data_IF_569340971063
#
_entry.id   IF_569340971063
#
_cell.length_a   1.000
_cell.length_b   1.000
_cell.length_c   1.000
_cell.angle_alpha   90.00
_cell.angle_beta   90.00
_cell.angle_gamma   90.00
#
_symmetry.space_group_name_H-M   'P 1'
#
loop_
_entity.id
_entity.type
_entity.pdbx_description
1 polymer ?
#
# COMPACT_ATOMS: atom_id res chain seq x y z
N UNK A 1 20.20 19.83 -26.01
CA UNK A 1 19.44 20.14 -27.28
C UNK A 1 20.43 20.98 -28.06
N UNK A 2 20.92 20.80 -29.35
CA UNK A 2 21.72 21.89 -30.03
C UNK A 2 20.89 23.29 -30.79
N UNK A 3 21.12 24.20 -29.98
CA UNK A 3 20.50 25.42 -30.35
C UNK A 3 21.10 26.12 -32.15
N UNK A 4 20.71 26.33 -32.63
CA UNK A 4 20.84 26.31 -34.04
C UNK A 4 21.11 27.95 -34.48
N UNK A 5 22.22 28.54 -34.36
CA UNK A 5 22.35 30.14 -34.65
C UNK A 5 21.04 30.32 -36.24
N UNK A 6 20.75 31.47 -36.34
CA UNK A 6 20.39 31.83 -37.91
C UNK A 6 20.73 32.95 -37.80
N UNK A 7 22.46 33.44 -38.89
CA UNK A 7 22.95 34.38 -38.71
C UNK A 7 21.82 34.71 -39.97
N UNK A 8 21.54 36.55 -39.96
CA UNK A 8 21.16 37.05 -40.72
C UNK A 8 22.24 37.62 -41.69
N UNK A 9 22.38 37.64 -42.54
CA UNK A 9 23.37 38.28 -43.63
C UNK A 9 22.34 39.49 -44.47
N UNK A 10 22.86 40.68 -43.85
CA UNK A 10 22.63 41.96 -44.43
C UNK A 10 23.57 42.32 -45.76
N UNK A 11 22.87 42.33 -47.03
CA UNK A 11 24.18 42.72 -47.93
C UNK A 11 23.76 44.30 -48.25
N UNK A 12 24.66 44.76 -47.81
CA UNK A 12 24.87 46.36 -48.07
C UNK A 12 25.59 46.54 -49.51
N UNK A 13 24.99 47.37 -50.04
CA UNK A 13 25.09 47.75 -51.42
C UNK A 13 26.25 49.25 -51.16
N UNK A 14 27.51 48.64 -51.42
CA UNK A 14 28.73 49.36 -51.43
C UNK A 14 28.16 50.58 -52.47
N UNK A 15 27.66 51.96 -52.05
CA UNK A 15 28.27 52.97 -52.63
C UNK A 15 29.60 54.04 -52.77
N UNK A 16 30.27 53.54 -53.69
CA UNK A 16 31.83 54.35 -53.45
C UNK A 16 31.46 55.93 -53.55
N UNK A 17 31.32 56.48 -52.78
CA UNK A 17 31.44 57.89 -52.13
C UNK A 17 32.86 58.21 -52.62
N UNK A 18 33.50 59.34 -53.38
CA UNK A 18 34.87 59.90 -53.65
C UNK A 18 35.27 60.91 -52.20
N UNK A 19 36.24 60.69 -51.68
CA UNK A 19 36.13 61.80 -50.65
C UNK A 19 36.84 62.91 -51.31
N UNK A 20 36.03 63.89 -50.89
CA UNK A 20 36.06 64.96 -51.16
C UNK A 20 36.93 65.82 -49.60
N UNK A 21 38.14 66.06 -49.43
CA UNK A 21 38.98 66.42 -48.66
C UNK A 21 37.90 67.56 -47.68
N UNK A 22 37.50 67.02 -46.88
CA UNK A 22 36.43 68.52 -45.65
C UNK A 22 37.67 68.48 -44.70
N UNK A 23 37.86 69.31 -44.70
CA UNK A 23 38.24 69.97 -43.63
C UNK A 23 37.58 69.43 -42.05
N UNK A 24 38.50 69.23 -41.14
CA UNK A 24 37.85 68.86 -39.93
C UNK A 24 36.78 69.83 -39.28
N UNK A 25 37.14 71.13 -39.59
CA UNK A 25 36.61 71.97 -38.53
C UNK A 25 35.10 72.28 -39.72
N UNK A 26 34.70 71.96 -40.73
CA UNK A 26 33.73 72.02 -41.55
C UNK A 26 32.37 71.15 -41.15
N UNK A 27 32.75 69.84 -40.92
CA UNK A 27 32.35 68.66 -41.00
C UNK A 27 31.69 68.12 -40.19
N UNK A 28 29.76 68.18 -40.96
CA UNK A 28 28.68 67.85 -40.09
C UNK A 28 29.37 65.93 -39.70
N UNK A 29 29.65 66.21 -38.45
CA UNK A 29 30.06 65.17 -37.67
C UNK A 29 28.81 63.53 -37.97
N UNK A 30 29.74 62.57 -38.35
CA UNK A 30 28.31 61.26 -38.66
C UNK A 30 28.96 60.95 -38.04
N UNK A 31 28.99 60.42 -36.56
CA UNK A 31 29.84 59.39 -36.13
C UNK A 31 29.39 57.70 -36.64
N UNK A 32 30.25 56.96 -36.40
CA UNK A 32 30.35 55.34 -36.64
C UNK A 32 29.44 54.95 -35.59
N UNK A 33 28.56 53.86 -36.18
CA UNK A 33 27.69 53.31 -35.09
C UNK A 33 28.59 52.24 -34.22
N UNK A 34 29.67 51.66 -34.67
CA UNK A 34 30.57 50.93 -33.93
C UNK A 34 31.96 51.50 -33.84
N UNK A 35 32.18 51.33 -32.53
CA UNK A 35 33.38 52.40 -31.79
C UNK A 35 34.84 51.19 -31.85
N UNK A 36 35.69 51.50 -31.59
CA UNK A 36 36.79 50.96 -30.88
C UNK A 36 36.58 50.93 -29.54
N UNK A 37 36.86 49.60 -28.09
CA UNK A 37 36.32 49.55 -27.29
C UNK A 37 37.70 49.34 -26.43
N UNK A 38 37.85 49.99 -25.37
CA UNK A 38 38.91 49.32 -24.61
C UNK A 38 38.80 49.90 -22.81
N UNK A 39 38.59 48.58 -22.18
CA UNK A 39 38.44 48.59 -20.78
C UNK A 39 39.60 50.07 -19.60
N UNK A 40 38.19 50.67 -19.94
CA UNK A 40 38.96 51.91 -18.66
C UNK A 40 39.02 51.10 -16.88
N UNK A 41 37.75 50.77 -16.85
CA UNK A 41 38.04 50.04 -14.96
C UNK A 41 36.50 48.78 -15.25
N UNK A 42 36.27 48.84 -13.85
CA UNK A 42 34.88 47.62 -13.86
C UNK A 42 34.27 48.14 -13.99
N UNK A 43 33.95 49.41 -14.16
CA UNK A 43 32.49 50.10 -14.53
C UNK A 43 32.25 50.29 -15.65
N UNK A 44 33.51 50.89 -16.55
CA UNK A 44 33.34 52.10 -17.61
C UNK A 44 34.53 51.24 -18.48
N UNK A 45 34.00 51.12 -19.99
CA UNK A 45 34.73 50.69 -20.87
C UNK A 45 34.96 53.10 -21.80
N UNK A 46 35.91 53.09 -22.27
CA UNK A 46 36.33 54.03 -23.16
C UNK A 46 35.68 53.37 -24.96
N UNK A 47 34.79 53.89 -25.32
CA UNK A 47 34.57 54.27 -26.89
C UNK A 47 35.01 54.59 -27.52
N UNK A 48 35.25 54.58 -28.51
CA UNK A 48 35.98 55.70 -29.82
C UNK A 48 35.67 55.60 -31.30
N UNK A 49 35.28 56.81 -31.23
CA UNK A 49 33.85 56.66 -32.78
C UNK A 49 34.85 57.23 -33.89
N UNK A 50 34.42 57.12 -34.83
CA UNK A 50 34.93 57.74 -35.76
C UNK A 50 33.98 58.29 -36.72
N UNK A 51 34.45 59.85 -37.76
CA UNK A 51 33.57 60.32 -38.09
C UNK A 51 33.43 59.93 -39.70
N UNK A 52 32.45 59.48 -40.69
CA UNK A 52 32.65 58.59 -41.87
C UNK A 52 33.23 59.84 -42.87
N UNK A 53 33.16 61.02 -42.72
CA UNK A 53 33.63 62.17 -43.71
C UNK A 53 34.75 62.43 -43.68
N UNK A 54 35.51 62.51 -42.16
CA UNK A 54 36.66 63.32 -42.08
C UNK A 54 37.73 62.43 -41.38
N UNK A 55 37.11 61.73 -41.30
CA UNK A 55 38.10 60.85 -39.82
C UNK A 55 38.48 61.19 -38.37
N UNK A 56 37.49 62.29 -38.31
CA UNK A 56 38.11 62.98 -36.71
C UNK A 56 37.42 61.74 -35.89
N UNK A 57 38.31 61.65 -34.73
CA UNK A 57 37.53 60.82 -33.60
C UNK A 57 37.18 61.81 -32.35
N UNK A 58 35.88 61.31 -31.81
CA UNK A 58 35.86 61.35 -30.37
C UNK A 58 36.02 60.15 -29.81
N UNK A 59 35.72 60.19 -28.19
CA UNK A 59 36.07 59.29 -27.05
C UNK A 59 35.16 59.48 -25.88
N UNK A 60 34.23 58.38 -25.62
CA UNK A 60 32.90 58.62 -25.01
C UNK A 60 33.48 57.51 -23.53
N UNK A 61 32.93 57.86 -22.19
CA UNK A 61 32.99 57.02 -21.54
C UNK A 61 31.60 56.28 -21.23
N UNK A 62 31.66 55.16 -21.16
CA UNK A 62 30.67 54.69 -21.30
C UNK A 62 30.21 53.15 -20.04
N UNK A 63 29.14 52.76 -20.13
CA UNK A 63 29.27 51.46 -18.88
C UNK A 63 29.46 50.40 -19.82
N UNK A 64 29.52 49.24 -18.87
CA UNK A 64 29.53 47.98 -19.77
C UNK A 64 28.46 47.49 -19.67
N UNK A 65 28.07 46.88 -20.92
CA UNK A 65 27.01 46.45 -21.39
C UNK A 65 27.15 44.80 -20.87
N UNK A 66 27.34 44.28 -20.22
CA UNK A 66 27.64 42.96 -19.03
C UNK A 66 26.56 42.04 -19.53
N UNK A 67 27.11 40.93 -20.53
CA UNK A 67 25.94 39.51 -20.98
C UNK A 67 26.75 38.71 -20.04
N UNK A 68 25.33 37.33 -19.75
CA UNK A 68 26.16 36.49 -19.12
C UNK A 68 26.74 35.20 -20.15
N UNK A 69 28.15 35.18 -19.87
CA UNK A 69 28.42 33.99 -20.61
C UNK A 69 28.46 32.51 -19.94
N UNK A 70 29.00 32.23 -18.71
CA UNK A 70 29.34 30.71 -18.60
C UNK A 70 29.04 30.62 -16.74
N UNK A 71 28.85 29.89 -16.17
CA UNK A 71 29.19 29.21 -14.85
C UNK A 71 30.17 28.61 -14.92
N UNK A 72 31.12 29.07 -14.12
CA UNK A 72 32.17 28.52 -13.75
C UNK A 72 32.26 26.89 -12.81
N UNK A 73 32.09 25.86 -13.72
CA UNK A 73 31.94 24.49 -12.84
C UNK A 73 32.55 24.58 -11.74
N UNK A 74 33.45 24.82 -11.90
CA UNK A 74 34.75 24.10 -10.71
C UNK A 74 35.07 25.53 -9.68
N UNK A 75 34.01 26.50 -9.78
CA UNK A 75 33.86 27.43 -8.79
C UNK A 75 32.90 28.01 -7.80
N UNK A 76 32.32 26.61 -6.78
CA UNK A 76 31.48 27.13 -6.10
C UNK A 76 32.34 26.59 -4.85
N UNK A 77 31.24 27.01 -3.82
CA UNK A 77 31.53 26.65 -2.06
C UNK A 77 29.75 25.98 -2.20
N UNK A 78 29.86 26.00 -1.06
CA UNK A 78 28.54 25.57 -0.21
C UNK A 78 27.01 26.22 -0.52
N UNK A 79 27.29 27.49 -1.09
CA UNK A 79 26.12 28.13 -0.76
C UNK A 79 26.35 29.19 -2.65
N UNK A 80 27.44 29.17 -2.70
CA UNK A 80 27.36 30.06 -4.43
C UNK A 80 28.20 29.53 -5.20
N UNK A 81 27.91 29.44 -7.03
CA UNK A 81 28.64 29.20 -7.34
C UNK A 81 29.12 30.56 -8.10
N UNK A 82 30.00 30.38 -9.51
CA UNK A 82 30.61 31.81 -9.78
C UNK A 82 30.45 31.70 -11.53
N UNK A 83 29.33 33.02 -11.76
CA UNK A 83 29.22 33.35 -13.06
C UNK A 83 29.84 34.19 -13.50
N UNK A 84 30.13 33.82 -14.45
CA UNK A 84 31.33 34.80 -15.49
C UNK A 84 30.25 35.47 -16.87
N UNK A 85 30.83 37.46 -16.51
CA UNK A 85 30.31 38.04 -17.61
C UNK A 85 30.88 38.52 -18.10
N UNK A 86 30.75 39.21 -19.88
CA UNK A 86 31.82 39.39 -20.61
C UNK A 86 30.71 40.69 -21.05
N UNK A 87 31.96 41.78 -20.97
CA UNK A 87 31.21 42.90 -22.01
C UNK A 87 31.29 42.82 -23.41
N UNK A 88 29.64 42.81 -24.22
CA UNK A 88 29.81 42.94 -25.04
C UNK A 88 30.34 43.62 -26.27
N UNK A 89 30.93 44.82 -25.46
CA UNK A 89 31.51 45.98 -26.19
C UNK A 89 32.89 45.09 -26.60
N UNK A 90 33.68 45.66 -25.22
CA UNK A 90 34.93 45.80 -25.07
C UNK A 90 36.06 44.19 -24.47
N UNK A 91 35.20 43.58 -24.04
CA UNK A 91 35.35 42.11 -23.82
C UNK A 91 36.04 41.74 -22.38
N UNK A 92 35.46 42.83 -21.74
CA UNK A 92 36.30 43.24 -20.22
C UNK A 92 35.57 41.54 -19.80
N UNK A 93 35.65 40.90 -18.47
CA UNK A 93 35.36 39.94 -18.04
C UNK A 93 35.11 40.23 -16.62
N UNK A 94 34.13 40.16 -15.94
CA UNK A 94 33.76 40.21 -14.44
C UNK A 94 33.19 38.59 -13.90
N UNK A 95 33.22 38.36 -12.47
CA UNK A 95 33.11 37.15 -11.89
C UNK A 95 32.04 37.80 -10.74
N UNK A 96 30.63 37.11 -10.46
CA UNK A 96 30.08 37.26 -9.50
C UNK A 96 29.79 35.76 -8.66
N UNK A 97 29.13 36.02 -7.82
CA UNK A 97 28.78 34.94 -6.78
C UNK A 97 27.31 34.48 -6.55
N UNK A 98 27.14 33.96 -7.57
CA UNK A 98 24.88 33.32 -7.86
C UNK A 98 24.73 32.14 -6.67
N UNK A 99 23.77 32.50 -6.00
CA UNK A 99 23.19 31.34 -5.02
C UNK A 99 22.87 29.97 -5.63
N UNK A 100 22.88 29.11 -5.01
CA UNK A 100 22.73 27.76 -5.84
C UNK A 100 20.91 27.84 -6.08
N UNK A 101 20.84 27.32 -6.87
CA UNK A 101 19.41 26.84 -7.76
C UNK A 101 19.59 25.46 -7.75
N UNK A 102 18.83 24.79 -6.70
CA UNK A 102 19.13 23.78 -6.46
C UNK A 102 17.09 23.07 -6.77
N UNK A 103 17.77 21.89 -7.37
CA UNK A 103 16.64 21.00 -8.09
C UNK A 103 15.36 21.10 -6.71
N UNK A 104 13.90 21.23 -7.22
CA UNK A 104 12.68 20.85 -6.44
C UNK A 104 12.70 19.69 -5.78
N UNK A 105 12.45 19.62 -4.86
CA UNK A 105 11.98 18.21 -4.02
C UNK A 105 10.63 17.38 -5.06
N UNK A 106 9.74 18.37 -5.60
CA UNK A 106 8.68 17.86 -6.18
C UNK A 106 8.60 16.72 -7.39
N UNK A 107 9.81 16.44 -7.93
CA UNK A 107 10.61 15.39 -9.09
C UNK A 107 11.14 14.69 -8.38
N UNK A 108 10.00 13.14 -7.81
CA UNK A 108 10.43 12.15 -7.05
C UNK A 108 11.20 10.78 -7.88
N UNK A 109 11.71 11.17 -9.09
CA UNK A 109 12.00 10.31 -10.31
C UNK A 109 13.40 10.63 -10.43
N UNK A 110 14.46 11.31 -9.77
CA UNK A 110 15.67 12.23 -9.90
C UNK A 110 16.51 11.64 -8.32
N UNK A 111 15.87 11.59 -7.41
CA UNK A 111 16.79 11.76 -6.08
C UNK A 111 17.03 10.14 -5.78
N UNK A 112 18.40 9.97 -5.63
CA UNK A 112 18.86 8.67 -4.78
C UNK A 112 18.23 8.97 -2.97
N UNK A 113 17.64 7.93 -2.90
CA UNK A 113 17.55 8.25 -1.03
C UNK A 113 18.49 6.72 -0.80
N UNK A 114 19.39 7.11 0.23
CA UNK A 114 19.77 6.15 1.13
C UNK A 114 19.29 6.01 2.74
N UNK A 115 19.40 5.07 3.29
CA UNK A 115 19.00 4.61 4.75
C UNK A 115 20.09 4.84 5.51
N UNK A 116 19.89 6.04 6.44
CA UNK A 116 20.78 6.46 7.21
C UNK A 116 20.29 5.54 8.95
N UNK A 117 18.91 5.84 9.21
CA UNK A 117 18.70 5.08 10.32
C UNK A 117 17.11 4.74 10.41
N UNK A 118 16.60 4.46 11.95
CA UNK A 118 15.35 4.40 11.81
C UNK A 118 13.96 5.35 11.51
N UNK A 119 14.64 6.45 11.66
CA UNK A 119 13.85 7.50 11.81
C UNK A 119 14.10 8.74 10.45
N UNK A 120 15.09 8.45 9.65
CA UNK A 120 15.64 9.19 8.56
C UNK A 120 16.16 8.81 7.02
N UNK A 121 15.93 9.02 6.21
CA UNK A 121 17.23 8.76 5.31
C UNK A 121 17.69 9.89 4.73
N UNK A 122 18.76 10.02 4.09
CA UNK A 122 19.43 10.78 3.12
C UNK A 122 19.07 11.00 1.43
N UNK A 123 19.30 12.02 1.13
CA UNK A 123 18.86 11.97 -0.11
C UNK A 123 20.21 13.37 -1.02
N UNK A 124 20.68 13.18 -2.12
CA UNK A 124 21.92 13.95 -2.88
C UNK A 124 20.83 15.24 -3.38
N UNK A 125 20.75 16.10 -3.54
CA UNK A 125 20.22 17.65 -4.12
C UNK A 125 21.26 18.10 -4.96
N UNK A 126 21.31 18.24 -6.48
CA UNK A 126 21.69 18.75 -7.05
C UNK A 126 21.53 20.47 -7.82
N UNK A 127 22.49 20.97 -7.24
CA UNK A 127 22.82 22.44 -8.54
C UNK A 127 21.89 22.11 -9.91
N UNK A 128 21.00 22.69 -10.48
CA UNK A 128 20.52 22.76 -11.57
C UNK A 128 21.62 23.52 -12.95
N UNK A 129 22.76 24.26 -12.37
CA UNK A 129 23.66 25.08 -12.96
C UNK A 129 24.75 25.34 -12.91
N UNK A 130 25.08 24.23 -12.03
CA UNK A 130 26.50 23.51 -11.78
C UNK A 130 26.99 22.37 -10.85
N UNK A 131 27.74 21.80 -11.00
CA UNK A 131 28.11 20.25 -10.46
C UNK A 131 28.30 20.50 -8.71
N UNK A 132 27.43 21.41 -8.05
CA UNK A 132 27.37 21.55 -6.61
C UNK A 132 26.63 20.51 -6.40
N UNK A 133 26.64 19.61 -5.27
CA UNK A 133 26.01 18.50 -4.33
C UNK A 133 25.74 18.98 -3.03
N UNK A 134 24.75 18.35 -2.37
CA UNK A 134 24.36 18.51 -0.64
C UNK A 134 23.53 17.82 -0.41
N UNK A 135 23.64 17.36 0.78
CA UNK A 135 23.01 16.21 1.35
C UNK A 135 22.12 16.84 2.08
N UNK A 136 20.60 16.10 2.09
CA UNK A 136 19.74 16.87 2.97
C UNK A 136 19.13 15.68 3.65
N UNK A 137 18.47 15.60 4.80
CA UNK A 137 17.78 14.53 5.37
C UNK A 137 16.53 14.12 5.51
N UNK A 138 15.43 13.49 5.38
CA UNK A 138 14.20 14.01 5.64
C UNK A 138 13.40 12.06 5.74
N UNK A 139 12.51 12.55 6.90
CA UNK A 139 12.64 11.57 7.70
C UNK A 139 11.64 10.80 7.06
N UNK A 140 11.51 9.38 7.00
CA UNK A 140 11.02 7.93 6.41
C UNK A 140 9.85 8.36 5.79
N UNK A 141 8.64 8.46 4.92
CA UNK A 141 7.67 8.03 4.49
C UNK A 141 6.81 6.60 4.15
N UNK A 142 6.32 6.11 5.27
CA UNK A 142 5.83 4.67 4.70
C UNK A 142 4.63 4.38 4.05
N UNK A 143 4.88 3.24 3.17
CA UNK A 143 3.36 2.89 2.42
C UNK A 143 2.15 2.78 3.59
N UNK A 144 1.07 2.96 3.46
CA UNK A 144 -0.16 2.57 4.04
C UNK A 144 -0.76 1.92 4.42
N UNK A 145 -0.30 0.62 3.09
CA UNK A 145 -0.54 -0.91 3.55
C UNK A 145 0.84 -1.47 3.99
N UNK A 146 1.52 -2.59 4.48
CA UNK A 146 2.32 -3.57 5.05
C UNK A 146 3.23 -4.17 4.07
N UNK A 147 4.26 -4.38 3.88
CA UNK A 147 5.15 -5.08 2.57
C UNK A 147 4.78 -6.50 2.96
N UNK A 148 4.89 -6.71 3.98
CA UNK A 148 4.50 -8.45 4.85
C UNK A 148 4.23 -8.70 5.62
N UNK A 149 3.96 -10.01 6.28
CA UNK A 149 3.41 -10.26 7.64
C UNK A 149 4.29 -10.79 7.94
N UNK A 150 5.59 -10.72 9.10
CA UNK A 150 6.64 -11.08 9.21
C UNK A 150 6.42 -12.31 10.14
N UNK A 151 4.84 -11.59 11.12
CA UNK A 151 4.32 -12.49 12.23
C UNK A 151 3.59 -13.04 12.10
N UNK A 152 2.18 -13.48 12.03
CA UNK A 152 0.46 -13.55 12.18
C UNK A 152 0.58 -13.04 13.83
N UNK A 153 -0.36 -12.43 14.15
CA UNK A 153 -1.03 -13.00 15.42
C UNK A 153 -2.06 -13.67 15.76
N UNK A 154 -1.56 -14.10 17.27
CA UNK A 154 -2.47 -15.15 17.52
C UNK A 154 -3.36 -14.04 18.72
N UNK A 155 -4.28 -15.13 18.96
CA UNK A 155 -5.29 -14.23 20.30
C UNK A 155 -4.40 -14.28 21.60
N UNK A 156 -3.27 -14.65 21.92
CA UNK A 156 -2.48 -14.41 22.92
C UNK A 156 -1.00 -13.98 22.93
N UNK A 157 -0.83 -13.37 21.09
CA UNK A 157 0.84 -12.82 21.02
C UNK A 157 0.36 -11.87 19.78
N UNK A 158 0.97 -10.90 20.06
CA UNK A 158 0.60 -10.01 18.58
C UNK A 158 1.65 -10.51 17.36
N UNK A 159 0.79 -10.02 16.28
CA UNK A 159 1.68 -10.15 14.77
C UNK A 159 2.50 -9.11 14.99
N UNK A 160 3.28 -9.31 13.92
CA UNK A 160 4.22 -8.28 13.34
C UNK A 160 4.20 -8.08 11.79
N UNK A 161 3.84 -7.35 11.39
CA UNK A 161 3.93 -6.68 10.53
C UNK A 161 4.98 -5.24 9.78
N UNK A 162 5.38 -5.53 8.46
CA UNK A 162 6.62 -4.72 8.00
C UNK A 162 5.66 -3.79 7.40
N UNK A 163 6.30 -2.64 6.94
CA UNK A 163 5.92 -1.66 5.89
C UNK A 163 7.49 -1.03 5.57
N UNK A 164 8.00 -0.89 4.09
CA UNK A 164 9.08 -0.36 3.96
C UNK A 164 8.57 1.23 3.77
N UNK A 165 9.55 1.59 3.53
CA UNK A 165 9.56 3.82 3.34
C UNK A 165 9.60 3.30 1.36
N UNK A 166 8.99 4.59 1.51
CA UNK A 166 8.64 4.50 -0.33
C UNK A 166 9.94 5.18 -0.88
N UNK A 167 10.74 5.77 0.01
CA UNK A 167 11.88 6.68 -1.13
C UNK A 167 12.97 5.45 -0.93
N UNK A 168 13.22 4.77 0.41
CA UNK A 168 14.04 3.95 0.44
C UNK A 168 14.36 2.71 1.16
N UNK A 169 15.68 1.88 1.26
CA UNK A 169 15.43 0.59 2.02
C UNK A 169 14.96 0.68 3.20
N UNK A 170 14.47 1.20 4.13
CA UNK A 170 14.17 1.64 5.11
C UNK A 170 12.72 0.71 5.89
N UNK A 171 12.59 0.17 6.65
CA UNK A 171 11.56 -0.94 7.39
C UNK A 171 11.06 -0.37 8.42
N UNK A 172 9.93 -0.66 9.24
CA UNK A 172 9.68 -0.39 10.40
C UNK A 172 8.57 -1.57 10.38
N UNK A 173 8.71 -1.92 11.43
CA UNK A 173 8.00 -3.37 12.86
C UNK A 173 7.00 -2.83 13.17
N UNK A 174 5.71 -2.89 12.93
CA UNK A 174 4.38 -2.74 13.57
C UNK A 174 3.93 -3.54 14.32
N UNK A 175 3.51 -3.56 15.85
CA UNK A 175 3.44 -4.54 16.35
C UNK A 175 1.23 -4.88 16.32
N UNK A 176 0.67 -5.29 16.19
CA UNK A 176 -0.57 -5.77 15.98
C UNK A 176 -1.23 -6.58 16.84
N UNK A 177 -2.47 -6.55 17.29
CA UNK A 177 -2.96 -7.26 18.38
C UNK A 177 -3.86 -8.43 17.34
N UNK A 178 -4.24 -9.69 17.81
CA UNK A 178 -4.81 -10.25 17.19
C UNK A 178 -6.26 -9.51 16.94
N UNK A 179 -7.08 -9.36 15.63
CA UNK A 179 -8.33 -9.14 15.29
C UNK A 179 -9.23 -10.70 14.82
N UNK A 180 -10.43 -11.04 14.70
CA UNK A 180 -11.05 -11.71 13.63
C UNK A 180 -10.97 -11.25 12.29
N UNK A 181 -11.05 -11.93 11.25
CA UNK A 181 -11.62 -11.58 10.30
C UNK A 181 -10.23 -9.92 9.26
N UNK A 182 -8.77 -10.41 9.95
CA UNK A 182 -8.03 -9.47 9.12
C UNK A 182 -7.13 -10.64 8.52
N UNK A 183 -6.41 -10.10 7.97
CA UNK A 183 -5.30 -11.47 6.96
C UNK A 183 -3.86 -11.45 8.07
N UNK A 184 -3.47 -10.52 8.49
CA UNK A 184 -2.17 -10.34 9.34
C UNK A 184 -2.54 -11.39 10.67
N UNK A 185 -4.06 -12.04 10.82
CA UNK A 185 -4.48 -12.81 12.33
C UNK A 185 -4.80 -13.98 11.90
N UNK A 186 -4.29 -15.02 12.94
CA UNK A 186 -4.75 -16.10 12.73
C UNK A 186 -6.12 -16.46 12.33
N UNK A 187 -6.62 -17.27 11.99
CA UNK A 187 -8.12 -17.60 12.06
C UNK A 187 -7.89 -19.13 13.01
N UNK A 188 -9.47 -18.83 13.60
CA UNK A 188 -9.28 -20.04 15.25
C UNK A 188 -11.00 -20.46 15.11
N UNK A 189 -11.62 -20.79 13.30
CA UNK A 189 -13.13 -20.60 13.48
C UNK A 189 -12.79 -22.72 13.82
N UNK A 190 -13.61 -23.39 14.25
CA UNK A 190 -14.12 -24.35 14.32
C UNK A 190 -15.06 -25.13 13.42
N UNK A 191 -14.86 -26.40 13.24
CA UNK A 191 -16.18 -26.74 12.57
C UNK A 191 -16.57 -28.17 13.19
N UNK A 192 -17.81 -28.40 13.07
CA UNK A 192 -17.77 -29.90 13.76
C UNK A 192 -19.01 -30.94 12.63
N UNK A 193 -19.52 -32.00 13.06
CA UNK A 193 -20.24 -32.92 12.33
C UNK A 193 -21.75 -32.48 12.58
N UNK A 194 -22.65 -33.27 11.76
CA UNK A 194 -24.19 -32.78 12.31
C UNK A 194 -24.45 -33.15 13.18
N UNK A 195 -25.12 -32.58 14.44
CA UNK A 195 -25.52 -33.32 15.97
C UNK A 195 -26.53 -33.92 15.92
N UNK A 196 -27.16 -34.98 15.96
CA UNK A 196 -28.17 -35.79 16.37
C UNK A 196 -28.67 -35.84 17.95
N UNK A 197 -29.83 -35.94 17.67
CA UNK A 197 -30.86 -35.96 19.20
C UNK A 197 -30.56 -36.73 20.26
N UNK A 198 -29.65 -37.91 20.24
CA UNK A 198 -29.77 -39.14 21.04
C UNK A 198 -27.71 -38.74 21.27
N UNK A 199 -27.33 -37.83 20.51
CA UNK A 199 -25.70 -37.88 21.13
C UNK A 199 -25.92 -37.16 22.51
N UNK A 200 -24.52 -38.08 23.03
CA UNK A 200 -23.83 -37.55 24.65
C UNK A 200 -22.61 -36.73 24.38
N UNK A 201 -21.95 -36.30 22.88
CA UNK A 201 -21.04 -35.74 22.61
C UNK A 201 -20.61 -35.04 21.60
N UNK A 202 -20.11 -33.94 21.29
CA UNK A 202 -19.70 -33.36 19.95
C UNK A 202 -18.21 -33.53 19.26
N UNK A 203 -18.00 -34.06 18.56
CA UNK A 203 -16.82 -34.48 18.47
C UNK A 203 -16.09 -32.85 17.28
N UNK A 204 -15.29 -32.11 17.69
CA UNK A 204 -14.90 -30.67 16.92
C UNK A 204 -13.81 -30.24 16.68
N UNK A 205 -13.16 -30.19 15.40
CA UNK A 205 -12.02 -30.02 14.44
C UNK A 205 -12.10 -28.75 14.91
N UNK A 206 -10.71 -28.19 15.07
CA UNK A 206 -10.14 -26.67 15.37
C UNK A 206 -9.26 -26.44 14.49
N UNK A 207 -9.52 -25.30 13.78
CA UNK A 207 -8.89 -24.90 12.20
C UNK A 207 -7.37 -24.95 12.65
N UNK A 208 -6.64 -24.78 14.21
CA UNK A 208 -5.52 -24.29 14.72
C UNK A 208 -5.75 -24.64 16.30
N UNK A 209 -4.70 -25.59 16.59
CA UNK A 209 -4.18 -25.51 18.27
C UNK A 209 -4.59 -24.52 19.00
N UNK A 210 -5.52 -24.64 20.39
CA UNK A 210 -6.11 -23.43 21.10
C UNK A 210 -5.51 -23.73 22.01
N UNK A 211 -4.90 -24.55 22.57
CA UNK A 211 -4.47 -24.66 24.32
C UNK A 211 -4.57 -23.29 25.05
N UNK A 212 -5.48 -23.37 26.25
CA UNK A 212 -5.70 -22.35 26.99
C UNK A 212 -7.50 -21.86 26.77
N UNK A 213 -7.72 -21.97 25.51
CA UNK A 213 -9.14 -21.30 25.32
C UNK A 213 -10.06 -22.62 26.00
N UNK A 214 -11.61 -21.79 25.77
CA UNK A 214 -12.58 -22.60 26.19
C UNK A 214 -13.61 -22.87 24.97
N UNK A 215 -13.81 -24.13 24.34
CA UNK A 215 -14.94 -24.47 23.73
C UNK A 215 -16.10 -24.28 24.25
N UNK A 216 -17.32 -23.33 23.78
CA UNK A 216 -18.40 -23.69 24.53
C UNK A 216 -19.74 -23.80 23.07
N UNK A 217 -20.07 -24.80 23.35
CA UNK A 217 -21.52 -24.93 22.56
C UNK A 217 -22.69 -24.36 23.06
N UNK A 218 -23.43 -24.00 22.44
CA UNK A 218 -24.89 -23.42 23.16
C UNK A 218 -26.36 -24.65 22.24
N UNK A 219 -26.44 -25.54 22.40
CA UNK A 219 -27.99 -26.41 22.32
C UNK A 219 -28.99 -26.01 22.71
N UNK A 220 -29.91 -25.66 22.13
CA UNK A 220 -31.17 -24.69 22.93
C UNK A 220 -30.90 -23.50 23.37
N UNK A 221 -31.14 -23.49 24.70
CA UNK A 221 -31.21 -22.70 25.84
C UNK A 221 -29.74 -23.28 26.58
N UNK A 222 -29.21 -24.27 26.14
CA UNK A 222 -28.50 -25.19 27.52
C UNK A 222 -26.79 -25.05 27.06
N UNK A 223 -26.07 -24.25 27.69
CA UNK A 223 -24.91 -24.61 27.78
C UNK A 223 -23.60 -25.01 27.89
N UNK A 224 -22.74 -25.98 27.25
CA UNK A 224 -21.71 -26.56 27.26
C UNK A 224 -20.92 -26.16 27.12
N UNK A 225 -19.46 -26.48 28.19
CA UNK A 225 -17.97 -25.56 28.36
C UNK A 225 -16.77 -26.59 28.09
N UNK A 226 -16.05 -26.37 27.18
CA UNK A 226 -14.42 -27.37 27.86
C UNK A 226 -13.58 -26.69 27.53
N UNK A 227 -12.61 -26.35 28.57
CA UNK A 227 -11.31 -25.85 28.60
C UNK A 227 -10.53 -26.90 27.77
N UNK A 228 -9.87 -26.36 26.82
CA UNK A 228 -8.47 -26.59 25.69
C UNK A 228 -7.43 -27.01 26.88
N UNK A 229 -6.95 -27.90 27.22
CA UNK A 229 -5.98 -28.42 27.83
C UNK A 229 -4.22 -28.23 26.77
N UNK A 230 -4.44 -29.06 26.25
CA UNK A 230 -3.84 -29.27 24.88
C UNK A 230 -3.48 -29.14 23.60
N UNK A 231 -2.65 -28.81 22.58
CA UNK A 231 -2.92 -28.76 21.11
C UNK A 231 -3.14 -29.37 20.55
N UNK A 232 -4.08 -30.77 20.61
CA UNK A 232 -4.77 -31.56 19.10
C UNK A 232 -5.95 -30.57 18.92
N UNK A 233 -5.86 -30.72 18.00
CA UNK A 233 -6.76 -30.40 16.75
C UNK A 233 -8.12 -30.78 16.94
N UNK A 234 -8.54 -32.09 17.78
CA UNK A 234 -10.03 -32.51 17.51
C UNK A 234 -9.88 -32.29 19.26
N UNK A 235 -11.20 -31.95 19.41
CA UNK A 235 -11.83 -31.65 20.53
C UNK A 235 -13.60 -32.76 20.89
N UNK A 236 -13.58 -33.30 21.83
CA UNK A 236 -15.06 -34.14 21.96
C UNK A 236 -15.24 -33.49 23.05
N UNK A 237 -16.20 -32.45 23.02
CA UNK A 237 -17.51 -31.76 24.18
C UNK A 237 -18.23 -32.77 24.46
N UNK A 238 -18.57 -33.32 25.70
CA UNK A 238 -19.65 -33.92 26.18
C UNK A 238 -21.35 -32.90 26.58
N UNK A 239 -22.39 -33.68 25.70
CA UNK A 239 -23.49 -32.66 26.02
C UNK A 239 -24.50 -33.74 26.52
N UNK A 240 -25.62 -32.88 26.83
CA UNK A 240 -27.02 -34.12 27.42
C UNK A 240 -27.84 -34.19 25.46
N UNK A 241 -28.18 -35.35 25.70
CA UNK A 241 -29.34 -35.61 24.51
C UNK A 241 -30.14 -33.96 24.25
N UNK A 242 -30.69 -33.73 23.35
CA UNK A 242 -31.23 -32.53 22.47
C UNK A 242 -31.99 -32.82 21.50
N UNK A 243 -33.59 -32.44 21.53
CA UNK A 243 -34.32 -32.43 20.78
C UNK A 243 -33.84 -31.89 19.30
N UNK A 244 -34.77 -32.38 18.77
CA UNK A 244 -35.13 -32.15 16.73
C UNK A 244 -34.99 -30.53 16.77
N UNK A 245 -34.61 -30.28 15.88
CA UNK A 245 -34.77 -28.76 15.41
C UNK A 245 -34.11 -27.49 16.47
N UNK A 246 -33.34 -27.83 17.47
CA UNK A 246 -32.50 -27.34 18.91
C UNK A 246 -31.26 -26.78 17.93
N UNK A 247 -31.66 -25.32 17.60
CA UNK A 247 -30.17 -24.61 16.80
C UNK A 247 -29.25 -24.82 18.35
N UNK A 248 -27.89 -25.39 17.31
CA UNK A 248 -26.76 -25.50 17.09
C UNK A 248 -25.98 -24.55 17.44
N UNK A 249 -25.05 -24.00 18.28
CA UNK A 249 -24.04 -22.57 17.72
C UNK A 249 -22.58 -23.05 18.70
N UNK A 250 -21.62 -23.02 18.24
CA UNK A 250 -20.37 -23.22 18.60
C UNK A 250 -19.33 -22.22 18.20
N UNK A 251 -18.79 -21.74 19.72
CA UNK A 251 -17.53 -20.86 19.51
C UNK A 251 -16.20 -21.02 20.42
N UNK A 252 -15.55 -20.43 20.35
CA UNK A 252 -14.03 -20.42 20.71
C UNK A 252 -13.79 -19.28 21.62
N UNK A 253 -13.47 -19.41 22.76
CA UNK A 253 -13.17 -18.23 23.89
C UNK A 253 -12.03 -18.09 24.46
N UNK A 254 -11.20 -17.16 24.31
CA UNK A 254 -10.07 -16.59 25.37
C UNK A 254 -10.24 -15.65 25.88
N UNK A 255 -10.03 -15.59 27.71
CA UNK A 255 -10.11 -14.29 28.18
C UNK A 255 -11.85 -14.10 28.38
N UNK A 256 -12.72 -14.61 27.66
CA UNK A 256 -13.78 -14.02 27.75
C UNK A 256 -14.56 -13.80 26.04
N UNK A 257 -13.43 -13.52 25.34
CA UNK A 257 -13.44 -13.30 24.12
C UNK A 257 -13.61 -14.21 23.03
N UNK A 258 -14.92 -13.54 22.10
CA UNK A 258 -15.00 -14.92 21.01
C UNK A 258 -13.42 -14.91 20.16
N UNK A 259 -13.41 -15.66 19.53
CA UNK A 259 -11.74 -15.72 18.79
C UNK A 259 -11.84 -16.57 17.79
N UNK A 260 -12.82 -17.46 17.65
CA UNK A 260 -13.22 -18.60 16.74
C UNK A 260 -14.82 -18.68 16.56
N UNK A 261 -15.12 -18.64 15.44
CA UNK A 261 -17.09 -18.82 15.05
C UNK A 261 -17.14 -20.60 15.00
N UNK A 262 -18.22 -21.18 14.33
CA UNK A 262 -18.61 -22.31 13.88
C UNK A 262 -18.34 -21.85 12.27
N UNK A 263 -17.82 -22.83 11.16
CA UNK A 263 -17.76 -22.25 9.70
C UNK A 263 -18.95 -23.58 9.39
N UNK A 264 -19.70 -23.97 10.11
CA UNK A 264 -20.19 -25.07 9.17
C UNK A 264 -21.39 -24.64 9.18
N UNK A 265 -21.95 -23.87 7.87
CA UNK A 265 -22.77 -23.93 7.40
C UNK A 265 -24.25 -24.48 7.32
N UNK A 266 -24.01 -25.61 7.51
CA UNK A 266 -25.47 -26.52 6.83
C UNK A 266 -25.54 -27.29 8.36
N UNK A 267 -25.30 -27.04 9.56
CA UNK A 267 -25.37 -28.19 11.22
C UNK A 267 -25.69 -27.25 12.05
N UNK A 268 -26.61 -25.87 11.46
CA UNK A 268 -27.04 -25.44 12.87
C UNK A 268 -27.91 -25.49 13.73
N UNK A 269 -28.39 -27.08 13.34
CA UNK A 269 -29.83 -27.43 14.39
C UNK A 269 -29.18 -28.69 14.68
N UNK A 270 -29.91 -29.58 15.48
CA UNK A 270 -29.99 -31.10 16.08
C UNK A 270 -30.78 -31.55 14.70
N UNK A 271 -30.27 -32.37 14.56
CA UNK A 271 -30.80 -33.89 13.68
C UNK A 271 -31.17 -34.50 13.90
N UNK A 272 -32.72 -35.86 13.64
CA UNK A 272 -32.39 -37.30 13.88
C UNK A 272 -31.35 -37.88 13.38
N UNK A 273 -31.14 -38.85 14.24
CA UNK A 273 -30.16 -40.23 13.93
C UNK A 273 -31.20 -40.66 12.44
N UNK A 274 -30.29 -40.83 10.84
CA UNK A 274 -30.36 -41.24 10.41
C UNK A 274 -30.89 -42.70 10.27
N UNK A 275 -30.80 -43.20 11.51
CA UNK A 275 -31.26 -44.66 11.29
C UNK A 275 -32.04 -44.62 12.43
N UNK A 276 -33.27 -45.42 12.35
CA UNK A 276 -34.68 -45.59 12.70
C UNK A 276 -33.78 -46.56 14.06
N UNK A 277 -34.12 -46.27 15.24
CA UNK A 277 -33.65 -46.80 16.39
C UNK A 277 -35.04 -47.08 17.43
N UNK A 278 -34.35 -48.30 18.41
CA UNK A 278 -35.37 -48.88 19.12
C UNK A 278 -35.92 -46.94 20.62
N UNK A 279 -37.15 -47.61 20.96
CA UNK A 279 -37.47 -45.87 21.93
C UNK A 279 -37.38 -44.50 20.73
N UNK A 280 -37.39 -44.78 19.70
CA UNK A 280 -37.69 -43.46 19.34
C UNK A 280 -39.45 -43.36 18.75
N UNK A 281 -39.74 -42.44 19.04
CA UNK A 281 -41.56 -42.25 18.76
C UNK A 281 -42.32 -42.07 16.96
N UNK A 282 -43.33 -42.24 17.38
CA UNK A 282 -43.89 -42.36 15.99
C UNK A 282 -43.07 -40.65 15.37
N UNK A 283 -43.64 -39.88 15.66
CA UNK A 283 -42.99 -38.60 15.66
C UNK A 283 -41.38 -38.11 14.84
N UNK A 284 -40.29 -39.20 15.39
CA UNK A 284 -39.16 -39.27 14.84
C UNK A 284 -39.06 -40.24 14.02
N UNK A 285 -39.51 -41.19 13.99
CA UNK A 285 -39.43 -42.38 12.94
C UNK A 285 -39.72 -41.39 11.48
N UNK A 286 -41.17 -40.75 11.70
CA UNK A 286 -41.77 -39.62 10.54
C UNK A 286 -40.65 -38.90 9.93
N UNK A 287 -40.23 -38.48 10.61
CA UNK A 287 -38.78 -37.23 10.49
C UNK A 287 -37.82 -37.94 10.13
N UNK A 288 -37.50 -39.55 10.25
CA UNK A 288 -36.01 -40.14 9.66
C UNK A 288 -36.11 -40.54 8.54
N UNK A 289 -37.50 -41.67 8.46
CA UNK A 289 -37.70 -41.94 6.91
C UNK A 289 -38.88 -41.47 6.32
N UNK A 290 -39.67 -40.45 6.35
CA UNK A 290 -40.37 -39.71 6.13
C UNK A 290 -41.86 -40.19 6.63
N UNK A 291 -43.13 -39.92 5.89
CA UNK A 291 -44.35 -40.62 6.16
C UNK A 291 -44.12 -41.84 5.65
N UNK A 292 -45.10 -42.91 6.39
CA UNK A 292 -45.36 -44.70 5.67
C UNK A 292 -46.23 -44.36 4.39
N UNK A 293 -46.13 -45.18 4.16
CA UNK A 293 -46.96 -46.05 2.56
C UNK A 293 -48.40 -46.13 3.25
N UNK A 294 -48.27 -46.62 4.39
CA UNK A 294 -49.22 -47.56 5.00
C UNK A 294 -49.17 -47.68 6.86
N UNK A 295 -50.26 -47.53 7.30
CA UNK A 295 -50.32 -47.65 8.36
C UNK A 295 -51.38 -49.12 9.66
N UNK A 296 -51.19 -49.60 10.51
CA UNK A 296 -52.43 -50.72 10.73
C UNK A 296 -51.75 -50.28 12.52
N UNK A 297 -53.13 -50.93 13.22
CA UNK A 297 -52.78 -51.04 14.31
C UNK A 297 -53.02 -52.27 14.98
N UNK A 298 -52.59 -53.18 15.81
CA UNK A 298 -53.59 -54.58 16.67
C UNK A 298 -54.16 -54.02 17.75
N UNK A 299 -54.93 -55.11 18.10
CA UNK A 299 -55.75 -54.98 19.32
C UNK A 299 -54.52 -55.29 20.74
N UNK A 300 -53.19 -55.45 20.33
CA UNK A 300 -52.23 -55.64 21.35
C UNK A 300 -51.33 -54.65 21.26
N UNK A 301 -51.61 -53.56 20.99
CA UNK A 301 -51.14 -52.22 21.41
C UNK A 301 -49.71 -51.89 20.44
N UNK A 302 -49.69 -52.43 19.67
CA UNK A 302 -48.48 -52.28 18.54
C UNK A 302 -49.15 -51.70 17.58
N UNK A 303 -48.50 -50.42 16.67
CA UNK A 303 -48.85 -49.66 15.43
C UNK A 303 -47.57 -50.13 14.58
N UNK A 304 -47.92 -50.62 13.26
CA UNK A 304 -47.05 -51.09 12.44
C UNK A 304 -47.20 -49.65 11.32
N UNK A 305 -45.68 -49.59 10.24
CA UNK A 305 -45.90 -48.60 9.49
C UNK A 305 -44.70 -48.92 8.60
N UNK A 306 -45.52 -48.76 7.38
CA UNK A 306 -44.82 -50.01 6.51
C UNK A 306 -44.42 -48.40 5.14
N UNK A 307 -43.34 -48.36 4.85
CA UNK A 307 -42.58 -47.96 3.33
C UNK A 307 -42.83 -48.79 2.01
N UNK A 308 -43.30 -47.55 0.99
CA UNK A 308 -42.85 -48.69 -0.55
C UNK A 308 -41.71 -48.97 -1.39
N UNK A 309 -40.67 -48.77 -0.11
CA UNK A 309 -39.72 -50.12 -0.61
C UNK A 309 -39.11 -50.78 0.38
N UNK A 310 -40.23 -51.11 1.13
CA UNK A 310 -40.40 -52.81 2.15
C UNK A 310 -39.77 -52.53 3.57
N UNK A 311 -39.39 -51.03 3.62
CA UNK A 311 -39.03 -51.38 5.15
C UNK A 311 -39.75 -50.67 6.02
N UNK A 312 -39.91 -51.40 7.19
CA UNK A 312 -40.87 -51.36 8.52
C UNK A 312 -40.22 -50.97 9.73
N UNK A 313 -41.53 -50.24 10.61
CA UNK A 313 -41.04 -49.95 11.77
C UNK A 313 -42.73 -50.68 12.54
N UNK A 314 -42.26 -51.68 13.54
CA UNK A 314 -43.28 -51.30 15.12
C UNK A 314 -43.46 -50.79 16.05
N UNK A 315 -43.69 -49.85 16.35
CA UNK A 315 -44.59 -49.67 17.58
C UNK A 315 -45.10 -49.78 19.19
N UNK A 316 -44.41 -50.08 20.12
CA UNK A 316 -44.83 -50.35 21.20
C UNK A 316 -45.49 -49.38 22.29
N UNK A 317 -46.34 -48.97 22.49
CA UNK A 317 -46.36 -47.97 23.16
C UNK A 317 -46.28 -46.43 22.92
N UNK A 318 -46.07 -46.42 21.39
CA UNK A 318 -46.06 -45.11 20.42
C UNK A 318 -44.32 -45.05 20.51
N UNK A 319 -43.46 -45.64 20.97
CA UNK A 319 -41.94 -45.83 20.49
C UNK A 319 -42.02 -47.42 19.87
N UNK A 320 -40.69 -46.99 19.30
CA UNK A 320 -40.24 -48.14 18.13
C UNK A 320 -39.65 -49.38 19.32
N UNK A 321 -40.40 -50.30 19.01
CA UNK A 321 -40.20 -51.38 19.36
C UNK A 321 -39.25 -52.48 18.35
N UNK A 322 -39.14 -52.82 17.26
CA UNK A 322 -38.83 -53.16 15.78
C UNK A 322 -38.48 -52.21 14.65
N UNK A 323 -37.91 -52.82 14.19
CA UNK A 323 -37.71 -52.04 12.55
C UNK A 323 -36.58 -52.70 11.35
N UNK A 324 -36.91 -52.59 10.28
CA UNK A 324 -36.45 -53.57 8.94
C UNK A 324 -36.28 -52.33 8.16
N UNK A 325 -35.19 -52.03 7.93
CA UNK A 325 -34.44 -50.94 6.70
C UNK A 325 -34.26 -51.86 5.73
N UNK A 326 -34.92 -51.96 4.47
CA UNK A 326 -34.89 -52.48 3.28
C UNK A 326 -33.82 -52.12 2.38
N UNK A 327 -33.29 -50.70 2.67
CA UNK A 327 -31.93 -49.85 2.09
C UNK A 327 -30.65 -50.27 2.54
N UNK A 328 -30.49 -50.82 3.63
CA UNK A 328 -29.54 -51.70 4.18
C UNK A 328 -29.11 -53.15 4.65
#
# INVERSE_FOLDING_TARGET
MKKQWIGFMIAGMLVAVVPTNVNAEDCYHNWSYSADYTKLDDTYHQAEYYCYYCNAKKTEKEKHTWLYEEILEDQYDANYHTVQYECMDCGAVKTEKQAHSWEDEDYDEYYTYYYENKKYHTYEQKCEECNAKRELRAPHRYFSFYDKIAKYATFNKKGILVYSCIDCDGTKKVYKKWKSGTDYSRNYDIKHGTVFNRQTSITVKLKRPSKGTVLQATIGTKKYKKKIKNNKKTVKLNIKPAEYGEKVKLALYYKGKKIGKDSCDYNDEVWYSNRVTEGMTQKQVRYTWGAPSSTSSSSYGFTYWNWDDGSMVSFRNGVVDYWFDAAN
#
